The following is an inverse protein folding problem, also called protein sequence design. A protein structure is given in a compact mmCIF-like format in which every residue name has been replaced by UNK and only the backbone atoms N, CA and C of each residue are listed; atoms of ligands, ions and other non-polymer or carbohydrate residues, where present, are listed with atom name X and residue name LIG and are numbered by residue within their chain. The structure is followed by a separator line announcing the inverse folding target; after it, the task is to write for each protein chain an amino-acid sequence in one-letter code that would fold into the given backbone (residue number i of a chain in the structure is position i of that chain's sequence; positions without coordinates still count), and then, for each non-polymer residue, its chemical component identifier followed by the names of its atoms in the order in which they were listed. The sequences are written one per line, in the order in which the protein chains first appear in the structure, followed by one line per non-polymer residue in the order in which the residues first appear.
data_IF_272275893094
#
_entry.id   IF_272275893094
#
_cell.length_a   1.000
_cell.length_b   1.000
_cell.length_c   1.000
_cell.angle_alpha   90.00
_cell.angle_beta   90.00
_cell.angle_gamma   90.00
#
_symmetry.space_group_name_H-M   'P 1'
#
loop_
_entity.id
_entity.type
_entity.pdbx_description
1 polymer ?
#
# COMPACT_ATOMS: atom_id res chain seq x y z
N UNK A 1 -16.85 -19.88 12.00
CA UNK A 1 -17.84 -19.16 12.90
C UNK A 1 -17.96 -17.71 12.92
N UNK A 2 -16.71 -17.22 12.07
CA UNK A 2 -16.47 -15.60 11.93
C UNK A 2 -17.78 -15.03 10.86
N UNK A 3 -18.29 -16.01 10.01
CA UNK A 3 -18.67 -15.37 8.51
C UNK A 3 -20.31 -14.86 8.91
N UNK A 4 -20.73 -15.25 10.57
CA UNK A 4 -21.92 -14.92 10.70
C UNK A 4 -21.78 -13.69 11.76
N UNK A 5 -21.25 -12.87 12.12
CA UNK A 5 -21.35 -12.08 12.92
C UNK A 5 -21.14 -10.14 12.33
N UNK A 6 -20.31 -10.50 11.10
CA UNK A 6 -20.68 -9.13 10.71
C UNK A 6 -20.57 -9.18 9.17
N UNK A 7 -21.30 -9.48 8.13
CA UNK A 7 -21.58 -9.31 6.93
C UNK A 7 -21.26 -7.99 6.14
N UNK A 8 -21.34 -7.11 6.68
CA UNK A 8 -20.42 -5.50 6.21
C UNK A 8 -18.90 -5.13 6.43
N UNK A 9 -18.29 -6.46 7.04
CA UNK A 9 -17.19 -6.58 6.84
C UNK A 9 -16.06 -6.97 5.69
N UNK A 10 -16.84 -7.83 4.90
CA UNK A 10 -16.51 -8.32 3.84
C UNK A 10 -16.40 -7.03 3.01
N UNK A 11 -17.16 -6.12 2.72
CA UNK A 11 -16.59 -4.60 2.01
C UNK A 11 -15.17 -4.04 1.90
N UNK A 12 -14.80 -4.75 2.93
CA UNK A 12 -13.19 -3.91 3.82
C UNK A 12 -12.30 -4.97 3.07
N UNK A 13 -11.28 -4.84 2.61
CA UNK A 13 -10.01 -5.95 2.95
C UNK A 13 -8.44 -4.84 3.02
N UNK A 14 -7.66 -5.39 3.97
CA UNK A 14 -5.94 -4.99 3.75
C UNK A 14 -5.67 -5.85 2.90
N UNK A 15 -4.43 -4.75 2.51
CA UNK A 15 -3.95 -5.12 1.64
C UNK A 15 -2.07 -4.43 1.69
N UNK A 16 -1.48 -4.73 1.22
CA UNK A 16 -0.53 -4.12 0.74
C UNK A 16 0.01 -4.03 -0.59
N UNK A 17 1.22 -3.19 -0.50
CA UNK A 17 2.12 -2.79 -1.50
C UNK A 17 3.53 -2.74 -1.06
N UNK A 18 4.43 -3.09 -2.11
CA UNK A 18 5.98 -2.55 -2.00
C UNK A 18 6.65 -2.35 -2.93
N UNK A 19 7.71 -1.51 -2.73
CA UNK A 19 8.10 -0.95 -3.89
C UNK A 19 9.80 -0.42 -3.29
N UNK A 20 10.33 -0.86 -4.17
CA UNK A 20 12.30 -0.45 -3.74
C UNK A 20 12.52 0.64 -3.40
N UNK A 21 12.99 0.78 -1.88
CA UNK A 21 13.08 2.06 -1.86
C UNK A 21 14.13 2.41 -2.01
N UNK A 22 15.03 3.72 -2.30
CA UNK A 22 16.67 3.92 -2.41
C UNK A 22 17.24 3.36 -1.31
N UNK A 23 17.05 3.24 0.11
CA UNK A 23 17.78 2.77 0.89
C UNK A 23 17.92 1.23 0.63
N UNK A 24 16.82 0.48 -0.18
CA UNK A 24 17.30 -1.06 -0.25
C UNK A 24 18.11 -0.84 -1.97
N UNK A 25 17.35 -0.04 -2.98
CA UNK A 25 18.60 -0.04 -3.93
C UNK A 25 19.75 0.45 -4.34
N UNK A 26 19.83 1.31 -3.26
CA UNK A 26 21.29 2.03 -3.42
C UNK A 26 22.48 1.24 -1.79
N UNK A 27 22.05 -0.10 -2.06
CA UNK A 27 21.71 -0.35 -0.45
C UNK A 27 23.88 -0.49 -0.88
N UNK A 28 24.90 -0.80 -1.76
CA UNK A 28 26.02 -1.09 -1.76
C UNK A 28 26.69 0.39 -2.00
N UNK A 29 25.96 1.51 -2.14
CA UNK A 29 26.93 2.72 -2.47
C UNK A 29 26.83 3.48 -0.83
N UNK A 30 25.34 2.96 -0.09
CA UNK A 30 24.93 3.38 1.08
C UNK A 30 25.66 3.01 2.22
N UNK A 31 26.49 1.50 1.88
CA UNK A 31 27.17 0.70 2.71
C UNK A 31 28.52 1.29 2.40
N UNK A 32 29.06 1.62 1.87
CA UNK A 32 30.40 2.17 1.22
C UNK A 32 30.20 3.58 1.70
N UNK A 33 29.24 4.73 2.06
CA UNK A 33 29.15 5.89 2.67
C UNK A 33 28.74 6.15 3.85
N UNK A 34 28.54 4.74 4.78
CA UNK A 34 28.41 4.56 6.11
C UNK A 34 27.21 5.22 6.28
N UNK A 35 26.04 5.45 5.45
CA UNK A 35 24.95 6.02 5.60
C UNK A 35 23.62 4.72 5.71
N UNK A 36 22.24 5.23 5.92
CA UNK A 36 21.08 3.99 6.61
C UNK A 36 20.85 3.40 5.08
N UNK A 37 20.94 1.88 5.34
CA UNK A 37 20.37 1.21 4.25
C UNK A 37 19.41 -0.02 4.70
N UNK A 38 18.89 -0.34 4.21
CA UNK A 38 18.26 -1.97 4.18
C UNK A 38 18.20 -2.38 3.20
N UNK A 39 19.11 -4.29 3.68
CA UNK A 39 19.28 -5.64 2.97
C UNK A 39 18.22 -6.29 2.67
N UNK A 40 17.10 -6.37 3.54
CA UNK A 40 15.88 -7.68 3.13
C UNK A 40 14.71 -6.72 2.75
N UNK A 41 14.06 -7.06 1.81
CA UNK A 41 12.73 -5.94 1.79
C UNK A 41 11.87 -6.36 2.82
N UNK A 42 11.79 -6.81 3.48
CA UNK A 42 10.77 -7.45 4.93
C UNK A 42 11.02 -6.04 5.98
N UNK A 43 12.48 -5.32 5.74
CA UNK A 43 13.16 -4.05 6.27
C UNK A 43 12.68 -2.74 6.02
N UNK A 44 12.66 -2.88 4.48
CA UNK A 44 12.00 -1.80 3.78
C UNK A 44 11.05 -1.19 4.00
N UNK A 45 10.91 -0.79 5.28
CA UNK A 45 9.67 -0.12 6.16
C UNK A 45 8.72 1.40 4.78
N UNK A 46 9.96 1.69 4.23
CA UNK A 46 9.93 3.36 3.38
C UNK A 46 9.38 2.56 2.07
N UNK A 47 9.83 1.55 1.47
CA UNK A 47 9.08 0.81 0.20
C UNK A 47 7.68 0.11 0.27
N UNK A 48 7.19 0.39 1.97
CA UNK A 48 5.73 -0.32 1.59
C UNK A 48 4.92 0.78 2.34
N UNK A 49 4.14 0.33 1.58
CA UNK A 49 2.29 1.07 1.95
C UNK A 49 1.48 -0.08 1.93
N UNK A 50 0.11 0.63 2.64
CA UNK A 50 -0.86 -0.30 3.49
C UNK A 50 -1.68 0.00 2.73
N UNK A 51 -2.43 -0.86 2.66
CA UNK A 51 -4.06 -0.38 2.28
C UNK A 51 -5.59 -0.70 2.84
N UNK A 52 -6.45 0.14 2.64
CA UNK A 52 -7.74 -0.08 3.28
C UNK A 52 -8.03 -0.18 2.18
N UNK A 53 -8.55 -1.41 1.92
CA UNK A 53 -9.70 -1.02 0.28
C UNK A 53 -11.05 -1.63 0.46
N UNK A 54 -11.85 -0.89 -0.13
CA UNK A 54 -13.26 -0.71 -0.04
C UNK A 54 -14.09 -1.17 -1.67
N UNK A 55 -14.95 -2.49 -1.01
CA UNK A 55 -15.95 -3.07 -2.29
C UNK A 55 -16.99 -2.02 -2.59
N UNK A 56 -16.95 -1.38 -3.46
CA UNK A 56 -18.19 -0.22 -2.91
C UNK A 56 -19.62 -0.24 -3.78
N UNK A 57 -19.08 -1.65 -4.69
CA UNK A 57 -20.69 -2.13 -5.09
C UNK A 57 -21.88 -1.90 -3.91
N UNK A 58 -21.53 -2.05 -2.47
CA UNK A 58 -22.03 -2.32 -1.20
C UNK A 58 -22.82 -0.80 -1.05
N UNK A 59 -22.10 0.08 -1.64
CA UNK A 59 -21.96 1.33 -0.95
C UNK A 59 -22.69 2.59 -2.18
N UNK A 60 -22.90 1.85 -3.20
CA UNK A 60 -23.63 2.72 -4.65
C UNK A 60 -25.06 2.56 -4.01
N UNK A 61 -25.48 4.08 -4.43
CA UNK A 61 -27.25 3.36 -5.37
C UNK A 61 -27.19 2.86 -6.16
N UNK A 62 -28.12 1.87 -5.61
CA UNK A 62 -29.06 0.56 -6.74
C UNK A 62 -28.54 0.81 -8.51
N UNK A 63 -29.30 2.12 -8.39
CA UNK A 63 -28.73 2.71 -10.07
C UNK A 63 -27.37 2.88 -10.78
N UNK A 64 -26.29 2.72 -10.08
CA UNK A 64 -25.26 2.69 -9.87
C UNK A 64 -24.28 1.66 -10.20
N UNK A 65 -24.85 0.58 -9.20
CA UNK A 65 -24.53 -0.88 -8.71
C UNK A 65 -24.21 -1.29 -10.13
N UNK A 66 -25.11 -1.46 -10.77
CA UNK A 66 -25.63 -2.41 -11.93
C UNK A 66 -24.55 -1.66 -13.28
N UNK A 67 -23.80 -0.76 -13.18
CA UNK A 67 -22.92 -0.31 -14.44
C UNK A 67 -21.32 -0.30 -13.36
N UNK A 68 -21.42 -0.23 -12.15
CA UNK A 68 -20.00 -0.68 -11.51
C UNK A 68 -19.75 -2.19 -11.85
N UNK A 69 -18.22 -2.05 -11.90
CA UNK A 69 -17.85 -3.41 -12.17
C UNK A 69 -17.79 -3.80 -10.46
N UNK A 70 -17.87 -5.22 -10.45
CA UNK A 70 -18.22 -5.81 -9.05
C UNK A 70 -16.52 -5.71 -8.60
N UNK A 71 -15.65 -6.13 -9.26
CA UNK A 71 -14.05 -6.44 -9.25
C UNK A 71 -13.68 -4.73 -8.78
N UNK A 72 -14.04 -3.84 -9.24
CA UNK A 72 -13.38 -2.53 -8.74
C UNK A 72 -13.64 -1.84 -7.96
N UNK A 73 -13.00 -1.00 -6.73
CA UNK A 73 -13.13 -0.49 -5.72
C UNK A 73 -12.06 0.28 -5.78
N UNK A 74 -12.19 1.24 -3.85
CA UNK A 74 -11.31 2.22 -3.94
C UNK A 74 -10.41 1.83 -2.61
N UNK A 75 -9.33 2.07 -2.93
CA UNK A 75 -8.26 1.79 -1.81
C UNK A 75 -7.82 3.07 -0.92
N UNK A 76 -7.59 3.78 0.74
CA UNK A 76 -6.77 4.70 1.40
C UNK A 76 -5.69 3.99 1.64
N UNK A 77 -4.25 4.27 0.58
CA UNK A 77 -3.21 3.72 1.71
C UNK A 77 -2.14 4.56 2.69
N UNK A 78 -1.80 4.21 3.48
CA UNK A 78 -0.75 4.68 4.72
C UNK A 78 0.38 4.22 3.79
N UNK A 79 1.68 5.41 3.95
CA UNK A 79 2.88 4.85 3.71
C UNK A 79 3.70 5.71 4.60
N UNK A 80 5.16 5.43 4.88
CA UNK A 80 5.67 6.74 6.02
C UNK A 80 7.20 6.61 5.16
N UNK A 81 7.40 8.28 5.40
CA UNK A 81 9.32 7.67 4.13
C UNK A 81 9.48 9.09 4.91
N UNK A 82 11.15 8.71 4.47
CA UNK A 82 11.96 9.75 5.30
C UNK A 82 12.46 9.01 6.97
N UNK A 83 11.61 7.34 7.07
CA UNK A 83 12.05 7.15 8.27
C UNK A 83 13.89 6.89 8.82
N UNK A 84 14.84 7.05 8.04
CA UNK A 84 15.91 7.89 8.40
C UNK A 84 16.21 9.26 8.60
N UNK A 85 15.29 10.08 8.32
CA UNK A 85 15.97 11.47 7.92
C UNK A 85 16.45 12.05 9.68
N UNK A 86 16.43 13.33 9.03
CA UNK A 86 16.78 14.41 10.73
C UNK A 86 16.46 14.38 11.86
N UNK A 87 14.61 14.15 11.80
CA UNK A 87 14.12 14.55 12.41
C UNK A 87 13.62 12.88 13.84
N UNK A 88 14.60 12.26 13.14
CA UNK A 88 14.24 10.76 13.84
C UNK A 88 15.46 10.28 14.74
N UNK A 89 14.84 10.20 15.97
CA UNK A 89 15.62 9.81 16.74
C UNK A 89 15.57 8.45 17.15
N UNK A 90 16.94 7.63 16.98
CA UNK A 90 17.14 6.67 17.04
C UNK A 90 17.62 6.17 18.30
N UNK A 91 17.19 5.51 19.58
CA UNK A 91 17.90 4.57 20.81
C UNK A 91 18.67 6.07 21.81
N UNK A 92 17.82 7.43 21.87
CA UNK A 92 18.25 8.55 22.63
C UNK A 92 19.59 9.25 21.17
N UNK A 93 19.94 8.88 20.70
CA UNK A 93 20.77 9.58 19.88
C UNK A 93 20.68 10.42 18.23
N UNK A 94 20.55 11.62 18.71
CA UNK A 94 20.14 12.34 17.39
C UNK A 94 21.05 11.96 15.87
N UNK A 95 19.81 11.63 15.05
CA UNK A 95 20.79 10.97 14.14
C UNK A 95 21.36 12.38 12.65
N UNK A 96 22.86 11.93 12.50
CA UNK A 96 23.99 13.01 11.66
C UNK A 96 23.47 12.94 10.69
N UNK A 97 21.99 13.02 9.90
CA UNK A 97 21.77 12.84 8.71
C UNK A 97 20.77 14.05 7.88
N UNK A 98 21.49 15.05 8.31
CA UNK A 98 20.52 16.41 8.27
C UNK A 98 19.39 16.78 6.67
N UNK A 99 20.75 16.20 5.49
CA UNK A 99 20.82 16.26 4.58
C UNK A 99 19.40 15.42 3.69
N UNK A 100 18.95 14.40 4.56
CA UNK A 100 18.10 13.56 4.60
C UNK A 100 16.46 13.77 4.94
N UNK A 101 15.64 13.75 3.70
CA UNK A 101 13.75 14.00 4.09
C UNK A 101 13.90 13.71 5.46
N UNK A 102 12.78 14.58 6.27
CA UNK A 102 12.34 14.06 7.61
C UNK A 102 11.61 13.24 7.35
N UNK A 103 11.08 12.33 8.48
CA UNK A 103 10.39 11.52 8.38
C UNK A 103 8.56 12.58 9.04
N UNK A 104 8.13 11.65 6.99
CA UNK A 104 6.26 12.17 6.98
C UNK A 104 5.72 11.43 6.52
N UNK A 105 4.25 11.23 7.42
CA UNK A 105 3.43 10.27 6.94
C UNK A 105 2.76 10.48 5.08
N UNK A 106 2.20 9.24 4.33
CA UNK A 106 2.00 9.66 3.13
C UNK A 106 0.58 9.00 3.12
N UNK A 107 -0.69 10.01 2.64
CA UNK A 107 -2.01 8.79 2.62
C UNK A 107 -2.04 9.05 1.60
N UNK A 108 -2.84 8.08 0.92
CA UNK A 108 -3.23 8.29 -0.92
C UNK A 108 -4.30 7.47 -0.65
N UNK A 109 -5.05 7.59 -2.23
CA UNK A 109 -6.35 7.07 -2.28
C UNK A 109 -5.92 6.70 -3.86
N UNK A 110 -6.42 5.42 -4.09
CA UNK A 110 -6.34 4.76 -5.35
C UNK A 110 -7.44 4.22 -5.87
N UNK A 111 -7.40 3.68 -6.98
CA UNK A 111 -8.42 2.17 -7.64
C UNK A 111 -7.54 1.24 -6.72
N UNK A 112 -8.71 0.19 -6.39
CA UNK A 112 -8.64 -0.96 -6.16
C UNK A 112 -9.23 -2.04 -6.63
N UNK A 113 -8.89 -2.98 -7.01
CA UNK A 113 -9.85 -4.29 -7.60
C UNK A 113 -9.95 -5.30 -6.02
N UNK A 114 -11.17 -6.11 -6.35
CA UNK A 114 -11.11 -7.30 -6.02
C UNK A 114 -10.92 -8.68 -6.52
N UNK A 115 -10.04 -9.43 -6.66
CA UNK A 115 -9.71 -10.47 -6.99
C UNK A 115 -10.78 -11.60 -7.10
N UNK A 116 -11.57 -11.49 -6.06
CA UNK A 116 -12.40 -13.00 -6.11
C UNK A 116 -13.95 -12.27 -6.86
N UNK A 117 -13.60 -11.30 -7.04
CA UNK A 117 -15.28 -11.17 -8.45
C UNK A 117 -14.31 -10.57 -9.79
N UNK A 118 -13.08 -11.60 -9.75
CA UNK A 118 -12.58 -11.52 -11.31
C UNK A 118 -13.37 -12.89 -11.33
N UNK A 119 -13.49 -13.48 -13.14
CA UNK A 119 -13.60 -14.62 -13.77
C UNK A 119 -13.43 -16.22 -12.88
N UNK A 120 -14.45 -16.97 -12.96
CA UNK A 120 -13.84 -17.85 -12.41
C UNK A 120 -12.99 -18.81 -13.46
N UNK A 121 -12.17 -19.87 -12.84
CA UNK A 121 -11.39 -20.67 -13.44
C UNK A 121 -11.03 -21.96 -12.56
N UNK A 122 -10.26 -22.68 -12.71
CA UNK A 122 -10.00 -23.85 -12.46
C UNK A 122 -9.61 -23.55 -10.49
N UNK A 123 -9.30 -24.71 -9.95
CA UNK A 123 -9.25 -24.47 -8.82
C UNK A 123 -8.12 -24.08 -8.15
N UNK A 124 -7.11 -23.98 -8.82
CA UNK A 124 -5.43 -23.13 -8.53
C UNK A 124 -5.64 -21.68 -8.96
N UNK A 125 -6.81 -21.32 -10.05
CA UNK A 125 -6.87 -19.80 -9.84
C UNK A 125 -7.75 -19.32 -8.65
N UNK A 126 -8.71 -20.08 -8.53
CA UNK A 126 -9.38 -20.03 -7.15
C UNK A 126 -8.71 -19.68 -6.02
N UNK A 127 -7.72 -20.48 -5.83
CA UNK A 127 -6.78 -20.76 -4.33
C UNK A 127 -5.68 -19.58 -4.83
N UNK A 128 -4.83 -18.90 -5.86
CA UNK A 128 -4.38 -17.99 -6.72
C UNK A 128 -4.86 -16.35 -6.20
N UNK A 129 -6.31 -16.08 -6.59
CA UNK A 129 -7.20 -14.99 -6.34
C UNK A 129 -6.87 -14.70 -4.91
N UNK A 130 -7.00 -15.50 -4.00
CA UNK A 130 -7.35 -15.80 -2.87
C UNK A 130 -5.90 -14.62 -2.12
N UNK A 131 -5.07 -15.04 -2.68
CA UNK A 131 -3.28 -14.48 -2.04
C UNK A 131 -2.98 -13.21 -3.33
N UNK A 132 -3.61 -12.69 -4.32
CA UNK A 132 -3.56 -11.85 -4.68
C UNK A 132 -4.06 -10.53 -3.93
N UNK A 133 -5.23 -11.06 -3.60
CA UNK A 133 -6.08 -10.23 -2.76
C UNK A 133 -5.79 -9.87 -1.31
N UNK A 134 -4.38 -9.92 -1.05
CA UNK A 134 -3.52 -9.31 -0.04
C UNK A 134 -2.88 -8.81 -1.05
N UNK A 135 -2.61 -8.29 -2.14
CA UNK A 135 -1.54 -7.21 -2.80
C UNK A 135 -2.57 -6.31 -3.32
N UNK A 136 -1.80 -4.81 -3.10
CA UNK A 136 -2.40 -3.79 -3.74
C UNK A 136 -1.38 -3.92 -5.09
N UNK A 137 -1.86 -4.19 -6.54
CA UNK A 137 -1.41 -3.76 -7.88
C UNK A 137 -1.36 -2.31 -8.15
N UNK A 138 -0.43 -2.40 -9.40
CA UNK A 138 0.08 -0.84 -9.57
C UNK A 138 -1.52 -0.23 -10.07
N UNK A 139 -1.87 0.98 -9.75
CA UNK A 139 -2.99 1.66 -9.66
C UNK A 139 -3.19 3.26 -9.73
N UNK A 140 -4.12 3.80 -10.41
CA UNK A 140 -3.94 5.03 -10.55
C UNK A 140 -4.01 5.27 -9.02
N UNK A 141 -3.44 6.96 -8.58
CA UNK A 141 -3.26 7.48 -7.11
C UNK A 141 -3.21 8.29 -6.89
N UNK A 142 -3.56 9.19 -5.85
CA UNK A 142 -3.54 10.45 -5.88
C UNK A 142 -2.94 10.19 -4.71
N UNK A 143 -1.88 11.05 -4.08
CA UNK A 143 -1.49 11.40 -2.25
C UNK A 143 -2.08 12.75 -2.57
N UNK A 144 -2.68 12.88 -1.17
CA UNK A 144 -3.10 13.86 -0.18
C UNK A 144 -2.71 14.25 0.64
N UNK A 145 -1.87 13.47 1.21
CA UNK A 145 -0.73 14.30 2.62
C UNK A 145 0.33 13.74 1.97
N UNK A 146 1.78 14.65 2.32
CA UNK A 146 1.96 15.95 2.73
C UNK A 146 1.43 16.89 1.56
N UNK A 147 1.72 16.80 0.52
CA UNK A 147 0.85 17.17 -1.06
C UNK A 147 0.18 16.29 -2.06
N UNK A 148 -0.63 17.38 -2.37
CA UNK A 148 -1.31 16.57 -3.34
C UNK A 148 -0.40 16.27 -4.75
N UNK A 149 -0.63 15.33 -5.37
CA UNK A 149 0.44 14.42 -5.80
C UNK A 149 -0.22 13.54 -6.83
N UNK A 150 -0.07 13.46 -7.92
CA UNK A 150 -0.84 12.43 -8.76
C UNK A 150 0.15 11.19 -9.55
N UNK A 151 -0.62 9.97 -9.43
CA UNK A 151 0.07 8.79 -9.69
C UNK A 151 -0.56 8.12 -10.94
N UNK A 152 0.05 8.12 -12.08
CA UNK A 152 0.09 6.88 -13.22
C UNK A 152 -0.92 5.40 -12.53
N UNK A 153 0.48 4.89 -12.06
CA UNK A 153 0.57 3.44 -11.61
C UNK A 153 1.20 4.32 -9.72
N UNK A 154 1.05 3.77 -9.04
CA UNK A 154 1.47 3.36 -7.69
C UNK A 154 1.75 2.35 -7.19
N UNK A 155 2.75 1.81 -6.58
CA UNK A 155 3.19 0.80 -5.79
C UNK A 155 3.35 0.37 -4.64
#
# INVERSE_FOLDING_TARGET
LMHTLWPRTQALNFKFSWFPSPLYLDYDERLAAGRPRTRYAIDDYEGMTFWLALTVEQALPKRLQTRWPDWLGFAVGYSARGMHGANVKSRGREREYPELPSAHPEILLSLDYDARYMPAGGWLWEEFKQQLNWLHFPAPAVRVYPDLRFYLLYL
#
